data_IF_870408794849
#
_entry.id   IF_870408794849
#
_cell.length_a   1.000
_cell.length_b   1.000
_cell.length_c   1.000
_cell.angle_alpha   90.00
_cell.angle_beta   90.00
_cell.angle_gamma   90.00
#
_symmetry.space_group_name_H-M   'P 1'
#
loop_
_entity.id
_entity.type
_entity.pdbx_description
1 polymer ?
#
# COMPACT_ATOMS: atom_id res chain seq x y z
N UNK A 1 -2.34 -29.89 8.55
CA UNK A 1 -2.19 -28.55 8.13
C UNK A 1 -0.95 -28.84 6.85
N UNK A 2 -1.64 -28.50 5.69
CA UNK A 2 -0.60 -28.55 4.42
C UNK A 2 0.62 -27.95 4.34
N UNK A 3 1.94 -28.37 3.99
CA UNK A 3 3.12 -27.85 3.42
C UNK A 3 2.98 -26.07 3.71
N UNK A 4 2.31 -26.08 1.98
CA UNK A 4 1.99 -24.10 1.84
C UNK A 4 1.39 -23.59 2.88
N UNK A 5 0.65 -23.72 3.81
CA UNK A 5 -0.02 -23.31 5.20
C UNK A 5 0.80 -22.89 6.03
N UNK A 6 1.95 -23.76 6.11
CA UNK A 6 3.14 -24.01 7.05
C UNK A 6 3.99 -22.55 6.87
N UNK A 7 4.82 -22.78 5.56
CA UNK A 7 5.19 -21.52 4.64
C UNK A 7 4.53 -19.92 4.57
N UNK A 8 3.44 -20.55 4.26
CA UNK A 8 2.46 -19.26 4.81
C UNK A 8 2.55 -18.29 5.78
N UNK A 9 2.23 -18.82 6.79
CA UNK A 9 2.41 -18.51 8.00
C UNK A 9 3.70 -18.31 8.73
N UNK A 10 4.85 -18.68 8.02
CA UNK A 10 6.32 -18.32 8.65
C UNK A 10 6.36 -17.60 8.09
N UNK A 11 6.16 -16.92 6.82
CA UNK A 11 5.91 -15.83 5.88
C UNK A 11 5.43 -14.50 6.39
N UNK A 12 4.37 -14.77 7.37
CA UNK A 12 3.74 -13.92 7.83
C UNK A 12 4.11 -12.99 8.99
N UNK A 13 5.17 -14.23 9.96
CA UNK A 13 5.13 -14.58 11.08
C UNK A 13 6.58 -13.47 11.02
N UNK A 14 7.64 -13.95 10.16
CA UNK A 14 8.79 -13.22 10.01
C UNK A 14 8.77 -11.54 9.81
N UNK A 15 7.58 -11.51 8.30
CA UNK A 15 7.29 -10.40 7.86
C UNK A 15 6.48 -9.13 9.13
N UNK A 16 6.17 -10.03 10.17
CA UNK A 16 5.53 -8.79 11.51
C UNK A 16 6.64 -8.92 12.21
N UNK A 17 8.04 -9.56 11.81
CA UNK A 17 8.91 -10.02 13.46
C UNK A 17 9.94 -9.24 12.98
N UNK A 18 9.88 -9.12 11.65
CA UNK A 18 11.58 -7.96 11.19
C UNK A 18 10.97 -7.00 10.93
N UNK A 19 11.92 -6.11 10.64
CA UNK A 19 11.93 -4.25 10.87
C UNK A 19 11.38 -4.31 9.39
N UNK A 20 10.49 -4.13 8.96
CA UNK A 20 10.10 -2.41 8.86
C UNK A 20 9.18 -1.88 10.22
N UNK A 21 9.50 -0.82 10.80
CA UNK A 21 9.30 -0.26 11.90
C UNK A 21 7.67 0.77 11.04
N UNK A 22 6.86 0.54 11.33
CA UNK A 22 6.12 1.43 11.09
C UNK A 22 6.08 3.10 11.68
N UNK A 23 5.93 3.73 10.51
CA UNK A 23 6.07 5.49 11.18
C UNK A 23 4.52 5.99 11.91
N UNK A 24 4.65 6.67 12.99
CA UNK A 24 3.60 7.22 13.14
C UNK A 24 3.16 8.51 12.27
N UNK A 25 2.06 8.73 11.66
CA UNK A 25 1.98 9.31 10.80
C UNK A 25 2.07 11.21 11.07
N UNK A 26 2.39 11.75 10.59
CA UNK A 26 2.42 13.47 10.75
C UNK A 26 1.67 14.06 9.59
N UNK A 27 0.28 14.67 9.90
CA UNK A 27 -0.63 15.15 9.04
C UNK A 27 -0.31 16.45 8.48
N UNK A 28 1.21 17.24 9.22
CA UNK A 28 2.22 18.29 8.52
C UNK A 28 3.25 18.24 7.50
N UNK A 29 3.13 16.85 6.93
CA UNK A 29 4.10 16.77 5.91
C UNK A 29 3.21 15.50 5.07
N UNK A 30 3.43 15.99 3.87
CA UNK A 30 3.09 15.01 2.78
C UNK A 30 3.27 13.51 2.50
N UNK A 31 1.98 12.76 2.41
CA UNK A 31 1.83 11.43 1.79
C UNK A 31 2.78 11.06 0.72
N UNK A 32 2.91 9.96 0.77
CA UNK A 32 3.16 9.46 -0.67
C UNK A 32 2.52 8.10 -0.16
N UNK A 33 1.59 7.74 -1.49
CA UNK A 33 0.55 6.67 -1.68
C UNK A 33 1.20 5.94 -3.16
N UNK A 34 2.28 4.80 -2.66
CA UNK A 34 2.15 3.95 -3.52
C UNK A 34 1.16 2.83 -3.98
N UNK A 35 1.03 2.62 -5.33
CA UNK A 35 -0.13 1.71 -5.81
C UNK A 35 0.17 0.61 -6.66
N UNK A 36 -0.77 -0.49 -6.56
CA UNK A 36 0.28 -1.40 -7.42
C UNK A 36 -1.14 -2.37 -7.78
N UNK A 37 -1.63 -2.81 -8.68
CA UNK A 37 -2.55 -3.96 -9.00
C UNK A 37 -1.95 -4.90 -9.55
N UNK A 38 -2.32 -6.27 -9.23
CA UNK A 38 -1.74 -7.43 -9.89
C UNK A 38 -2.86 -8.12 -10.25
N UNK A 39 -2.87 -9.28 -10.85
CA UNK A 39 -3.88 -9.75 -11.89
C UNK A 39 -4.53 -10.96 -10.81
N UNK A 40 -4.42 -11.01 -9.24
CA UNK A 40 -5.47 -11.47 -8.19
C UNK A 40 -5.50 -10.24 -6.79
N UNK A 41 -4.97 -9.55 -6.85
CA UNK A 41 -4.42 -8.76 -5.80
C UNK A 41 -4.55 -7.55 -5.69
N UNK A 42 -5.12 -6.68 -5.01
CA UNK A 42 -4.40 -5.25 -4.78
C UNK A 42 -3.99 -4.52 -3.46
N UNK A 43 -2.45 -4.09 -3.70
CA UNK A 43 -2.02 -3.39 -3.54
C UNK A 43 -1.29 -2.40 -2.85
N UNK A 44 -1.51 -1.67 -1.88
CA UNK A 44 -1.10 -0.54 -1.33
C UNK A 44 -0.49 0.12 -0.35
N UNK A 45 0.79 0.69 -0.22
CA UNK A 45 1.23 1.13 0.43
C UNK A 45 1.66 2.53 0.88
N UNK A 46 1.06 3.01 1.96
CA UNK A 46 0.99 4.74 2.36
C UNK A 46 2.93 5.21 3.42
N UNK A 47 3.25 5.65 2.98
CA UNK A 47 4.59 6.38 2.95
C UNK A 47 5.01 7.90 3.34
N UNK A 48 5.55 8.19 4.03
CA UNK A 48 5.93 9.76 4.30
C UNK A 48 7.25 9.68 4.87
N UNK A 49 8.03 10.91 4.51
CA UNK A 49 9.24 11.71 4.58
C UNK A 49 9.44 11.89 6.30
N UNK A 50 10.25 10.93 7.13
CA UNK A 50 10.32 11.60 8.06
C UNK A 50 11.90 11.36 9.03
N UNK A 51 12.38 12.43 9.91
CA UNK A 51 13.56 12.60 10.09
C UNK A 51 13.91 11.53 11.09
N UNK A 52 14.53 10.47 11.04
CA UNK A 52 14.97 9.25 11.73
C UNK A 52 16.47 9.48 11.77
N UNK A 53 17.08 9.48 13.67
CA UNK A 53 18.37 9.68 13.45
C UNK A 53 18.89 10.75 12.84
N UNK A 54 18.37 11.72 12.68
CA UNK A 54 18.65 13.18 11.99
C UNK A 54 18.73 12.73 10.86
N UNK A 55 18.34 12.03 10.06
CA UNK A 55 18.23 11.05 8.44
C UNK A 55 17.18 11.95 8.02
N UNK A 56 16.77 11.95 6.86
CA UNK A 56 15.57 12.41 5.72
C UNK A 56 15.28 10.87 5.61
N UNK A 57 14.15 10.49 6.46
CA UNK A 57 14.00 8.91 5.54
C UNK A 57 12.84 8.14 5.01
N UNK A 58 12.17 7.98 4.02
CA UNK A 58 11.13 7.28 3.59
C UNK A 58 10.83 6.30 4.56
N UNK A 59 9.41 5.90 5.00
CA UNK A 59 9.29 4.67 5.76
C UNK A 59 7.61 4.71 5.75
N UNK A 60 7.19 3.51 5.46
CA UNK A 60 5.84 2.83 5.48
C UNK A 60 4.87 3.29 7.01
N UNK A 61 3.93 3.93 6.59
CA UNK A 61 2.76 4.49 7.92
C UNK A 61 1.94 3.23 7.94
N UNK A 62 1.47 2.75 6.45
CA UNK A 62 0.62 1.92 6.61
C UNK A 62 0.40 0.89 5.14
N UNK A 63 0.70 -0.25 5.51
CA UNK A 63 -0.01 -1.49 4.47
C UNK A 63 -1.50 -1.82 4.07
N UNK A 64 -2.20 -1.28 2.94
CA UNK A 64 -3.28 -2.15 2.79
C UNK A 64 -3.76 -2.98 1.79
N UNK A 65 -3.99 -4.08 1.31
CA UNK A 65 -4.27 -4.92 0.48
C UNK A 65 -5.46 -5.89 0.67
N UNK A 66 -6.21 -5.90 -0.71
CA UNK A 66 -6.99 -6.90 -0.39
C UNK A 66 -7.48 -7.46 -2.18
N UNK A 67 -7.83 -9.02 -2.09
CA UNK A 67 -7.79 -9.94 -2.88
C UNK A 67 -9.10 -9.05 -4.09
N UNK A 68 -8.80 -9.30 -5.08
CA UNK A 68 -10.03 -8.66 -6.39
C UNK A 68 -11.00 -9.83 -6.16
N UNK A 69 -12.82 -8.61 -6.45
CA UNK A 69 -13.79 -9.77 -6.74
C UNK A 69 -13.54 -10.00 -8.28
N UNK A 70 -14.52 -11.25 -8.32
CA UNK A 70 -14.93 -12.13 -9.73
C UNK A 70 -15.08 -11.34 -10.68
N UNK A 71 -16.03 -9.62 -10.77
CA UNK A 71 -16.33 -9.32 -11.49
C UNK A 71 -15.00 -8.16 -11.60
N UNK A 72 -14.59 -7.62 -10.67
CA UNK A 72 -13.07 -6.92 -11.49
C UNK A 72 -12.29 -7.85 -11.83
N UNK A 73 -11.76 -8.85 -11.93
CA UNK A 73 -11.29 -9.54 -12.73
C UNK A 73 -11.38 -9.49 -14.04
N UNK A 74 -12.19 -9.43 -14.48
CA UNK A 74 -12.83 -9.03 -15.94
C UNK A 74 -11.95 -7.36 -16.50
N UNK A 75 -11.47 -6.41 -15.91
CA UNK A 75 -10.93 -5.60 -15.95
C UNK A 75 -9.44 -5.67 -16.51
N UNK A 76 -9.08 -4.72 -17.27
CA UNK A 76 -7.53 -4.45 -17.60
C UNK A 76 -6.73 -4.11 -16.84
N UNK A 77 -5.37 -4.52 -17.04
CA UNK A 77 -4.41 -3.58 -16.23
C UNK A 77 -4.65 -2.64 -15.81
N UNK A 78 -4.89 -1.51 -17.10
CA UNK A 78 -5.01 0.18 -16.57
C UNK A 78 -6.41 0.23 -15.63
N UNK A 79 -7.27 -0.56 -16.34
CA UNK A 79 -8.38 -0.54 -14.80
C UNK A 79 -8.20 -0.75 -13.87
N UNK A 80 -7.35 -1.68 -13.87
CA UNK A 80 -7.50 -2.96 -12.15
C UNK A 80 -6.40 -1.70 -11.44
N UNK A 81 -5.51 -0.80 -12.07
CA UNK A 81 -4.45 0.24 -11.25
C UNK A 81 -5.32 1.18 -11.20
N UNK A 82 -6.41 2.05 -11.93
CA UNK A 82 -7.31 3.38 -11.50
C UNK A 82 -8.16 2.85 -10.19
N UNK A 83 -8.77 1.20 -10.10
CA UNK A 83 -9.52 0.98 -9.62
C UNK A 83 -8.69 0.62 -7.59
N UNK A 84 -7.31 0.16 -7.97
CA UNK A 84 -6.37 0.23 -6.94
C UNK A 84 -6.28 1.46 -6.15
N UNK A 85 -6.14 2.81 -7.05
CA UNK A 85 -6.11 4.00 -6.53
C UNK A 85 -7.45 4.53 -5.98
N UNK A 86 -8.20 4.14 -6.28
CA UNK A 86 -10.04 4.41 -6.10
C UNK A 86 -10.18 4.02 -4.78
N UNK A 87 -10.00 2.70 -4.49
CA UNK A 87 -9.96 1.97 -3.44
C UNK A 87 -8.99 2.33 -2.40
N UNK A 88 -7.54 2.55 -2.67
CA UNK A 88 -6.91 3.23 -1.81
C UNK A 88 -7.07 4.21 -0.93
N UNK A 89 -7.43 5.12 -1.60
CA UNK A 89 -7.74 6.90 -1.39
C UNK A 89 -9.00 6.24 -0.47
N UNK A 90 -10.46 5.52 -0.81
CA UNK A 90 -11.69 5.81 0.40
C UNK A 90 -11.00 4.92 1.57
N UNK A 91 -9.87 3.94 1.17
CA UNK A 91 -9.96 3.35 2.36
C UNK A 91 -8.85 3.80 3.63
N UNK A 92 -7.87 5.19 3.07
CA UNK A 92 -7.00 5.19 3.91
C UNK A 92 -7.12 6.97 3.89
N UNK A 93 -8.78 7.19 3.97
CA UNK A 93 -9.69 8.44 3.88
C UNK A 93 -9.17 8.89 5.30
N UNK A 94 -8.85 8.52 6.75
CA UNK A 94 -8.66 8.77 7.90
C UNK A 94 -7.08 9.49 8.05
N UNK A 95 -6.52 9.39 6.75
CA UNK A 95 -4.88 9.79 6.44
C UNK A 95 -5.33 10.91 5.50
N UNK A 96 -5.73 10.66 4.42
CA UNK A 96 -5.57 11.26 3.57
C UNK A 96 -6.48 12.48 3.48
N UNK A 97 -7.63 12.58 3.91
CA UNK A 97 -8.60 13.78 4.22
C UNK A 97 -8.11 14.86 4.79
N UNK A 98 -7.79 15.76 3.69
CA UNK A 98 -7.51 17.58 4.06
C UNK A 98 -5.61 17.87 3.78
N UNK A 99 -4.89 16.39 3.15
CA UNK A 99 -3.58 15.91 3.68
C UNK A 99 -3.53 16.43 1.93
N UNK A 100 -2.04 17.14 1.51
CA UNK A 100 -1.77 16.98 0.44
C UNK A 100 -0.40 15.56 0.35
N UNK A 101 -0.81 14.75 -1.00
CA UNK A 101 0.03 13.59 -1.15
C UNK A 101 0.04 13.37 -2.42
N UNK A 102 0.98 12.51 -2.72
CA UNK A 102 1.65 11.73 -4.28
C UNK A 102 1.36 10.66 -4.16
N UNK A 103 0.92 10.38 -5.58
CA UNK A 103 0.56 9.00 -5.59
C UNK A 103 1.73 8.48 -6.96
N UNK A 104 2.40 6.90 -6.33
CA UNK A 104 3.42 6.26 -6.92
C UNK A 104 2.64 5.31 -7.77
N UNK A 105 2.50 5.48 -8.86
CA UNK A 105 2.34 3.63 -9.55
C UNK A 105 3.31 3.57 -11.09
N UNK A 106 3.57 2.29 -11.57
CA UNK A 106 4.50 2.24 -12.74
C UNK A 106 3.64 2.24 -13.68
N UNK A 107 2.00 2.35 -13.63
CA UNK A 107 1.03 2.56 -14.60
C UNK A 107 1.21 4.13 -15.09
N UNK A 108 1.25 3.99 -16.44
CA UNK A 108 1.41 5.24 -17.02
C UNK A 108 -0.53 5.92 -17.44
N UNK A 109 -1.19 5.11 -17.56
CA UNK A 109 -2.38 5.12 -17.57
C UNK A 109 -3.14 6.16 -16.59
N UNK A 110 -2.56 6.14 -15.51
CA UNK A 110 -2.74 6.88 -13.80
C UNK A 110 -2.36 8.22 -13.37
N UNK A 111 -0.96 8.17 -14.61
CA UNK A 111 -0.19 9.36 -14.13
C UNK A 111 -0.93 10.40 -15.18
#
# INVERSE_FOLDING_TARGET
MTQERIEAYEKIRKALTEEPLLFMPDWNIPFKLYIDACGDELGDSLHQFQMIYEKPTEGPVCYISRQIKPTEARYGASQMEYLCLVWAVQKLQDYLDGSVFEVITDCNAVK
#
